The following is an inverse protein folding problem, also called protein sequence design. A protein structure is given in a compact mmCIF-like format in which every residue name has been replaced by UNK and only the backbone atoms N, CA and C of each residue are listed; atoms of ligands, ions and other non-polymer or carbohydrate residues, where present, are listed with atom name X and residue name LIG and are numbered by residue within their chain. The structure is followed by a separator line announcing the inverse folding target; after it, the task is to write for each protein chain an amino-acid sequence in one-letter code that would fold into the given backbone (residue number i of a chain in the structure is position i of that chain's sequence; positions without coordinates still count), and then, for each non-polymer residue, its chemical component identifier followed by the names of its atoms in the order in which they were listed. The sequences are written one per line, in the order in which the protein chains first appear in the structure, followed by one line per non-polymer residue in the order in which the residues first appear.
data_IF_797666235186
#
_entry.id   IF_797666235186
#
_cell.length_a   1.000
_cell.length_b   1.000
_cell.length_c   1.000
_cell.angle_alpha   90.00
_cell.angle_beta   90.00
_cell.angle_gamma   90.00
#
_symmetry.space_group_name_H-M   'P 1'
#
loop_
_entity.id
_entity.type
_entity.pdbx_description
1 polymer ?
#
# COMPACT_ATOMS: atom_id res chain seq x y z
N UNK A 1 -15.82 -6.23 3.70
CA UNK A 1 -14.33 -6.13 2.99
C UNK A 1 -13.30 -6.37 4.28
N UNK A 2 -13.11 -6.50 5.55
CA UNK A 2 -12.32 -6.94 6.54
C UNK A 2 -11.34 -7.95 6.45
N UNK A 3 -11.73 -8.88 5.67
CA UNK A 3 -10.76 -10.57 5.23
C UNK A 3 -9.44 -9.67 4.41
N UNK A 4 -9.77 -9.12 3.68
CA UNK A 4 -8.56 -8.96 2.67
C UNK A 4 -7.91 -7.52 3.00
N UNK A 5 -8.38 -6.86 3.96
CA UNK A 5 -7.68 -5.79 4.59
C UNK A 5 -6.67 -6.40 5.58
N UNK A 6 -7.51 -7.22 6.86
CA UNK A 6 -6.76 -7.28 8.18
C UNK A 6 -5.30 -8.67 7.32
N UNK A 7 -5.70 -9.34 6.43
CA UNK A 7 -4.57 -10.43 6.06
C UNK A 7 -3.83 -10.16 5.04
N UNK A 8 -3.66 -8.48 4.35
CA UNK A 8 -3.22 -8.16 3.97
C UNK A 8 -2.54 -9.28 3.01
N UNK A 9 -3.29 -10.33 2.06
CA UNK A 9 -2.53 -11.11 1.22
C UNK A 9 -1.83 -11.20 0.46
N UNK A 10 -1.63 -9.64 -0.19
CA UNK A 10 -0.35 -9.28 -0.73
C UNK A 10 0.27 -8.20 -0.02
N UNK A 11 1.12 -8.34 0.77
CA UNK A 11 1.18 -7.26 1.88
C UNK A 11 2.70 -6.31 1.55
N UNK A 12 3.28 -6.52 -0.05
CA UNK A 12 3.98 -6.11 -0.99
C UNK A 12 3.47 -6.01 -2.11
N UNK A 13 2.75 -5.50 -2.76
CA UNK A 13 1.85 -5.80 -4.00
C UNK A 13 3.31 -6.25 -5.44
N UNK A 14 2.72 -7.00 -6.10
CA UNK A 14 3.45 -6.94 -7.71
C UNK A 14 4.18 -5.60 -7.89
N UNK A 15 5.37 -6.12 -8.50
CA UNK A 15 6.37 -4.74 -8.90
C UNK A 15 6.00 -4.15 -10.16
N UNK A 16 5.67 -3.16 -10.11
CA UNK A 16 5.40 -1.98 -11.49
C UNK A 16 6.97 -1.47 -11.36
N UNK A 17 6.65 -0.44 -12.67
CA UNK A 17 7.46 0.44 -13.18
C UNK A 17 6.94 1.56 -13.31
N UNK A 18 7.64 2.69 -13.73
CA UNK A 18 7.37 3.88 -13.96
C UNK A 18 7.64 4.12 -15.41
N UNK A 19 6.57 4.48 -15.91
CA UNK A 19 6.81 4.12 -18.10
C UNK A 19 7.60 5.58 -18.42
N UNK A 20 7.61 7.02 -17.40
CA UNK A 20 8.39 7.29 -17.68
C UNK A 20 8.49 8.87 -16.73
N UNK A 21 9.73 9.62 -16.91
CA UNK A 21 10.12 10.48 -15.39
C UNK A 21 9.22 11.35 -14.77
N UNK A 22 8.69 11.15 -13.64
CA UNK A 22 7.87 11.61 -13.06
C UNK A 22 8.38 12.40 -11.55
N UNK A 23 7.72 12.47 -10.64
CA UNK A 23 7.60 13.00 -9.29
C UNK A 23 6.94 12.47 -8.38
N UNK A 24 7.06 12.29 -6.83
CA UNK A 24 6.48 12.00 -6.18
C UNK A 24 7.24 12.52 -4.88
N UNK A 25 5.93 13.32 -4.09
CA UNK A 25 6.37 14.47 -3.13
C UNK A 25 7.65 15.14 -3.12
N UNK A 26 7.79 15.64 -4.47
CA UNK A 26 9.03 16.23 -4.80
C UNK A 26 10.06 15.12 -5.23
N UNK A 27 10.44 14.39 -5.13
CA UNK A 27 11.08 13.68 -5.54
C UNK A 27 11.18 13.39 -6.48
N UNK A 28 11.93 13.05 -7.35
CA UNK A 28 12.51 13.02 -8.66
C UNK A 28 12.64 11.62 -8.96
N UNK A 29 11.68 10.93 -9.96
CA UNK A 29 11.83 9.11 -9.92
C UNK A 29 11.77 9.02 -11.85
N UNK A 30 13.43 8.35 -12.17
CA UNK A 30 13.65 8.29 -13.37
C UNK A 30 12.23 6.97 -13.91
N UNK A 31 12.81 7.09 -15.45
CA UNK A 31 11.27 6.06 -16.18
C UNK A 31 12.10 4.72 -15.91
N UNK A 32 11.29 3.66 -15.90
CA UNK A 32 11.25 2.32 -15.62
C UNK A 32 11.98 2.23 -14.33
N UNK A 33 11.60 3.01 -13.57
CA UNK A 33 12.08 2.65 -12.12
C UNK A 33 11.32 1.34 -11.70
N UNK A 34 11.54 0.22 -10.49
CA UNK A 34 10.69 -0.47 -9.80
C UNK A 34 9.88 0.05 -8.85
N UNK A 35 8.88 -0.08 -8.64
CA UNK A 35 8.25 0.21 -7.56
C UNK A 35 7.26 -0.61 -6.74
N UNK A 36 7.21 -0.86 -5.33
CA UNK A 36 6.91 -2.02 -4.93
C UNK A 36 5.76 -0.76 -3.84
N UNK A 37 4.38 -0.96 -3.97
CA UNK A 37 3.40 -0.49 -2.82
C UNK A 37 3.84 -1.33 -1.50
N UNK A 38 3.76 -0.96 -0.62
CA UNK A 38 3.49 -1.67 0.87
C UNK A 38 2.00 -1.97 0.90
N UNK A 39 1.29 -2.38 0.60
CA UNK A 39 -0.03 -2.83 0.85
C UNK A 39 -0.80 -2.86 2.70
N UNK A 40 0.10 -3.80 2.75
CA UNK A 40 0.11 -3.85 4.74
C UNK A 40 0.01 -2.83 5.40
N UNK A 41 0.87 -1.39 4.77
CA UNK A 41 1.12 -0.74 5.98
C UNK A 41 -0.16 0.34 5.66
N UNK A 42 -0.54 0.21 4.43
CA UNK A 42 -1.90 0.75 4.26
C UNK A 42 -3.05 0.44 4.91
N UNK A 43 -2.99 -0.79 4.43
CA UNK A 43 -4.28 -2.02 5.51
C UNK A 43 -4.27 -1.31 6.94
N UNK A 44 -2.77 -1.06 7.53
CA UNK A 44 -2.52 -0.96 9.09
C UNK A 44 -2.54 0.52 9.70
N UNK A 45 -2.43 1.50 8.53
CA UNK A 45 -2.49 2.66 8.99
C UNK A 45 -3.45 3.03 9.79
N UNK A 46 -3.08 3.54 10.98
CA UNK A 46 -3.72 3.61 11.99
C UNK A 46 -4.74 4.63 11.96
N UNK A 47 -4.35 5.77 10.94
CA UNK A 47 -4.91 7.43 10.89
C UNK A 47 -6.67 6.73 9.97
N UNK A 48 -6.50 5.62 9.23
CA UNK A 48 -7.52 5.18 8.33
C UNK A 48 -8.55 4.60 8.86
N UNK A 49 -7.36 3.79 9.73
CA UNK A 49 -8.32 2.16 10.24
C UNK A 49 -8.40 2.45 12.25
N UNK A 50 -8.82 2.01 12.60
CA UNK A 50 -9.34 2.55 14.16
C UNK A 50 -8.97 1.07 14.46
N UNK A 51 -7.99 0.97 15.18
CA UNK A 51 -7.57 -0.36 16.01
C UNK A 51 -7.28 -1.37 14.58
N UNK A 52 -5.71 -0.77 13.87
CA UNK A 52 -6.18 -1.66 12.71
C UNK A 52 -5.63 -3.21 12.80
N UNK A 53 -4.81 -3.62 14.02
CA UNK A 53 -4.62 -4.79 14.58
C UNK A 53 -5.86 -5.99 14.62
N UNK A 54 -7.26 -5.28 14.95
CA UNK A 54 -8.26 -6.22 15.62
C UNK A 54 -8.81 -6.32 13.91
N UNK A 55 -8.98 -7.96 13.65
CA UNK A 55 -10.35 -7.92 12.92
C UNK A 55 -11.60 -7.64 13.29
N UNK A 56 -12.31 -6.56 12.64
CA UNK A 56 -13.77 -6.69 13.21
C UNK A 56 -14.80 -6.93 11.90
N UNK A 57 -15.04 -7.41 11.86
CA UNK A 57 -15.89 -8.23 10.56
C UNK A 57 -17.35 -6.68 10.41
N UNK A 58 -17.66 -6.34 11.16
CA UNK A 58 -18.67 -5.37 11.03
C UNK A 58 -18.36 -3.56 11.00
N UNK A 59 -17.01 -3.63 10.43
CA UNK A 59 -15.71 -2.74 10.07
C UNK A 59 -16.54 -2.44 8.30
#
# INVERSE_FOLDING_TARGET
YEAMRFSSFVPVTIPHATTANTSVLGYHIPKDTVVFVNQWSVNHDPVKWPNPENFDPAR
#
